data_IF_079932792448
#
_entry.id   IF_079932792448
#
_cell.length_a   1.000
_cell.length_b   1.000
_cell.length_c   1.000
_cell.angle_alpha   90.00
_cell.angle_beta   90.00
_cell.angle_gamma   90.00
#
_symmetry.space_group_name_H-M   'P 1'
#
loop_
_entity.id
_entity.type
_entity.pdbx_description
1 polymer ?
#
# COMPACT_ATOMS: atom_id res chain seq x y z
N UNK A 1 9.23 48.39 -40.21
CA UNK A 1 10.31 47.98 -39.41
C UNK A 1 10.06 47.78 -37.89
N UNK A 2 10.44 46.45 -37.63
CA UNK A 2 11.09 46.01 -35.96
C UNK A 2 10.31 46.34 -35.12
N UNK A 3 9.97 45.31 -34.59
CA UNK A 3 10.22 44.18 -33.92
C UNK A 3 10.31 43.80 -32.60
N UNK A 4 9.67 42.75 -32.02
CA UNK A 4 9.93 42.01 -30.42
C UNK A 4 9.47 42.90 -29.38
N UNK A 5 9.17 42.11 -28.25
CA UNK A 5 9.15 40.65 -27.81
C UNK A 5 8.24 41.13 -26.44
N UNK A 6 7.02 39.75 -26.37
CA UNK A 6 6.92 38.50 -25.58
C UNK A 6 7.58 38.90 -24.43
N UNK A 7 7.19 38.50 -23.24
CA UNK A 7 7.28 37.70 -21.95
C UNK A 7 6.21 37.60 -20.93
N UNK A 8 6.26 36.28 -20.65
CA UNK A 8 5.44 35.29 -19.74
C UNK A 8 6.02 35.28 -18.48
N UNK A 9 5.81 36.23 -18.24
CA UNK A 9 5.76 35.85 -16.09
C UNK A 9 5.14 34.79 -15.24
N UNK A 10 5.64 33.94 -15.86
CA UNK A 10 4.85 32.44 -14.99
C UNK A 10 5.74 31.39 -14.84
N UNK A 11 5.81 30.55 -13.94
CA UNK A 11 6.82 29.33 -13.16
C UNK A 11 8.26 29.86 -12.48
N UNK A 12 7.63 30.19 -11.12
CA UNK A 12 8.71 30.08 -10.02
C UNK A 12 8.13 29.54 -8.91
N UNK A 13 7.47 28.39 -8.78
CA UNK A 13 7.37 27.62 -7.93
C UNK A 13 7.98 26.27 -8.03
N UNK A 14 9.15 26.39 -8.37
CA UNK A 14 10.55 25.10 -7.70
C UNK A 14 9.69 24.31 -6.45
N UNK A 15 9.06 23.03 -6.63
CA UNK A 15 8.52 22.19 -5.77
C UNK A 15 10.21 21.56 -5.42
N UNK A 16 10.40 22.11 -3.95
CA UNK A 16 10.72 21.26 -2.98
C UNK A 16 10.16 19.70 -3.41
N UNK A 17 10.54 18.77 -4.43
CA UNK A 17 10.66 17.81 -4.45
C UNK A 17 11.92 17.18 -3.69
N UNK A 18 11.55 17.47 -2.07
CA UNK A 18 12.89 16.46 -1.38
C UNK A 18 12.72 15.33 -1.82
N UNK A 19 14.22 14.77 -2.03
CA UNK A 19 14.21 13.38 -2.56
C UNK A 19 14.88 12.70 -1.68
N UNK A 20 13.73 11.58 -1.09
CA UNK A 20 13.90 11.28 0.43
C UNK A 20 14.50 10.01 -0.36
N UNK A 21 15.50 9.63 0.22
CA UNK A 21 16.45 8.73 -0.56
C UNK A 21 15.84 7.41 0.07
N UNK A 22 16.36 6.22 -0.67
CA UNK A 22 15.71 4.66 -0.40
C UNK A 22 15.91 4.51 1.02
N UNK A 23 14.78 4.19 1.33
CA UNK A 23 14.37 3.86 2.86
C UNK A 23 14.01 2.52 3.47
N UNK A 24 14.37 1.88 4.36
CA UNK A 24 14.21 0.55 4.46
C UNK A 24 13.27 0.20 5.00
N UNK A 25 12.10 -0.03 4.99
CA UNK A 25 10.66 -0.36 5.71
C UNK A 25 10.83 -1.96 6.28
N UNK A 26 10.65 -1.89 7.61
CA UNK A 26 9.62 -3.81 8.34
C UNK A 26 8.11 -3.39 7.96
N UNK A 27 7.99 -4.60 7.37
CA UNK A 27 6.51 -4.64 7.23
C UNK A 27 6.10 -6.32 7.91
N UNK A 28 5.13 -5.63 8.62
CA UNK A 28 4.04 -6.90 9.87
C UNK A 28 3.17 -6.94 9.56
N UNK A 29 1.97 -8.28 9.67
CA UNK A 29 0.77 -8.28 9.16
C UNK A 29 0.51 -8.90 10.99
N UNK A 30 -0.99 -8.87 10.85
CA UNK A 30 -1.47 -9.66 11.94
C UNK A 30 -3.20 -10.06 11.30
N UNK A 31 -3.12 -11.40 10.83
CA UNK A 31 -2.23 -12.40 11.16
C UNK A 31 -0.96 -12.21 10.52
N UNK A 32 0.35 -13.15 11.36
CA UNK A 32 1.55 -13.18 10.24
C UNK A 32 1.68 -14.02 8.92
N UNK A 33 2.06 -14.05 7.75
CA UNK A 33 2.25 -14.90 6.71
C UNK A 33 1.12 -14.43 5.88
N UNK A 34 1.37 -13.01 5.62
CA UNK A 34 0.43 -12.63 4.52
C UNK A 34 1.84 -12.22 3.18
N UNK A 35 1.08 -12.08 2.40
CA UNK A 35 1.21 -11.82 0.99
C UNK A 35 1.22 -10.36 0.98
N UNK A 36 2.74 -9.91 0.48
CA UNK A 36 2.92 -8.49 0.07
C UNK A 36 3.62 -8.37 -0.86
N UNK A 37 2.78 -8.06 -1.61
CA UNK A 37 2.94 -7.56 -3.28
C UNK A 37 3.41 -6.04 -3.85
N UNK A 38 4.60 -5.63 -3.63
CA UNK A 38 4.92 -4.80 -4.39
C UNK A 38 5.20 -4.25 -6.06
N UNK A 39 4.71 -3.15 -6.24
CA UNK A 39 4.26 -2.66 -7.45
C UNK A 39 5.96 -2.47 -7.75
N UNK A 40 6.37 -2.99 -8.94
CA UNK A 40 7.60 -3.19 -9.40
C UNK A 40 9.07 -3.50 -8.79
N UNK A 41 8.66 -4.24 -7.55
CA UNK A 41 9.50 -4.93 -6.67
C UNK A 41 9.57 -6.28 -6.58
N UNK A 42 8.41 -6.97 -6.46
CA UNK A 42 7.88 -8.18 -6.26
C UNK A 42 7.22 -8.57 -5.43
N UNK A 43 7.30 -9.75 -4.59
CA UNK A 43 6.45 -10.05 -3.60
C UNK A 43 7.82 -10.47 -2.32
N UNK A 44 6.77 -10.21 -0.99
CA UNK A 44 7.49 -11.64 0.16
C UNK A 44 6.27 -11.51 1.28
N UNK A 45 6.88 -12.67 1.72
CA UNK A 45 5.76 -12.88 3.00
C UNK A 45 5.97 -12.56 4.31
N UNK A 46 4.99 -11.41 4.88
CA UNK A 46 5.46 -10.79 5.90
C UNK A 46 5.60 -11.86 7.13
N UNK A 47 6.33 -11.72 8.42
CA UNK A 47 6.93 -10.35 8.59
C UNK A 47 8.49 -10.48 7.27
N UNK A 48 8.76 -8.96 6.57
CA UNK A 48 9.53 -9.24 5.88
C UNK A 48 10.41 -7.42 5.84
N UNK A 49 11.43 -6.84 5.25
CA UNK A 49 11.56 -5.91 4.64
C UNK A 49 12.19 -5.44 3.39
N UNK A 50 11.53 -4.60 2.73
CA UNK A 50 11.72 -3.72 1.78
C UNK A 50 12.63 -2.47 1.97
N UNK A 51 12.56 -2.11 0.75
CA UNK A 51 13.87 -0.82 0.57
C UNK A 51 13.21 0.06 -0.51
N UNK A 52 12.34 0.97 -0.14
CA UNK A 52 11.62 1.94 -1.10
C UNK A 52 12.22 3.15 -1.38
N UNK A 53 12.42 3.48 -2.76
CA UNK A 53 13.23 4.51 -3.30
C UNK A 53 11.70 5.78 -3.65
N UNK A 54 10.85 5.42 -4.10
CA UNK A 54 9.84 6.40 -4.23
C UNK A 54 8.85 5.68 -3.23
N UNK A 55 6.94 6.52 -3.45
CA UNK A 55 5.78 5.77 -2.95
C UNK A 55 5.59 5.03 -3.90
N UNK A 56 5.16 3.52 -3.65
CA UNK A 56 4.73 2.47 -3.96
C UNK A 56 3.24 2.04 -3.55
N UNK A 57 2.64 1.17 -4.69
CA UNK A 57 1.48 0.36 -4.36
C UNK A 57 2.04 -0.82 -3.85
N UNK A 58 1.37 -1.28 -2.36
CA UNK A 58 1.01 -2.35 -2.05
C UNK A 58 -0.25 -3.24 -1.73
N UNK A 59 0.10 -4.39 -2.38
CA UNK A 59 -1.05 -5.17 -1.92
C UNK A 59 -1.29 -6.50 -1.29
N UNK A 60 -1.54 -6.06 -0.23
CA UNK A 60 -1.47 -7.34 1.09
C UNK A 60 -2.78 -8.55 1.00
N UNK A 61 -2.31 -9.89 1.06
CA UNK A 61 -3.33 -10.75 1.03
C UNK A 61 -3.06 -11.68 1.78
N UNK A 62 -3.97 -12.67 2.27
CA UNK A 62 -3.78 -13.82 2.85
C UNK A 62 -5.32 -14.58 2.67
N UNK A 63 -5.14 -15.57 2.61
CA UNK A 63 -6.10 -16.29 2.34
C UNK A 63 -6.76 -16.70 3.48
N UNK A 64 -8.95 -16.32 3.61
CA UNK A 64 -9.14 -16.10 4.58
C UNK A 64 -9.57 -15.10 5.07
N UNK A 65 -9.38 -13.80 4.52
CA UNK A 65 -8.79 -12.28 5.09
C UNK A 65 -8.81 -11.23 3.64
N UNK A 66 -9.44 -10.12 3.57
CA UNK A 66 -9.78 -9.26 2.80
C UNK A 66 -8.16 -8.51 2.41
N UNK A 67 -8.04 -8.32 1.35
CA UNK A 67 -6.78 -8.13 0.76
C UNK A 67 -7.20 -6.53 1.03
N UNK A 68 -6.06 -5.81 1.22
CA UNK A 68 -5.86 -4.65 1.65
C UNK A 68 -4.58 -3.56 0.39
N UNK A 69 -5.27 -3.04 -0.22
CA UNK A 69 -3.69 -2.06 -1.06
C UNK A 69 -3.95 -0.83 -0.15
N UNK A 70 -2.76 -0.54 0.04
CA UNK A 70 -2.14 1.03 0.13
C UNK A 70 -0.90 1.40 -0.32
N UNK A 71 -0.80 2.60 -0.37
CA UNK A 71 0.44 3.64 -0.85
C UNK A 71 1.46 3.72 0.49
N UNK A 72 2.45 2.87 -0.02
CA UNK A 72 3.88 3.60 1.45
C UNK A 72 4.80 4.67 0.77
N UNK A 73 5.10 5.33 1.47
CA UNK A 73 6.05 6.57 0.75
C UNK A 73 7.38 6.21 1.59
N UNK A 74 8.95 6.66 1.01
CA UNK A 74 9.47 6.18 1.80
C UNK A 74 9.57 6.51 3.24
N UNK A 75 10.80 5.82 4.19
CA UNK A 75 10.80 6.58 5.25
C UNK A 75 10.09 6.46 6.48
N UNK A 76 9.09 5.38 6.42
CA UNK A 76 8.37 4.51 7.52
C UNK A 76 9.17 3.66 7.47
N UNK A 77 9.70 3.59 9.17
CA UNK A 77 10.70 2.55 9.44
C UNK A 77 9.77 1.38 9.93
N UNK A 78 8.73 1.05 9.89
CA UNK A 78 7.86 0.26 10.33
C UNK A 78 6.45 0.59 9.92
N UNK A 79 5.78 -1.05 9.08
CA UNK A 79 4.23 -0.93 8.44
C UNK A 79 3.96 -1.96 9.48
N UNK A 80 2.37 -2.00 10.07
CA UNK A 80 1.60 -2.89 10.57
C UNK A 80 0.01 -3.07 9.91
N UNK A 81 -0.22 -4.05 9.48
CA UNK A 81 -0.94 -4.02 9.18
C UNK A 81 -1.68 -5.02 9.69
N UNK A 82 -3.21 -5.19 10.32
CA UNK A 82 -3.89 -5.79 10.83
C UNK A 82 -5.12 -6.45 9.44
N UNK A 83 -5.55 -7.71 9.27
CA UNK A 83 -6.49 -7.73 8.46
C UNK A 83 -7.68 -8.37 9.11
N UNK A 84 -8.56 -8.19 8.38
CA UNK A 84 -10.25 -8.78 8.29
C UNK A 84 -10.18 -9.82 7.88
N UNK A 85 -11.18 -10.40 8.49
CA UNK A 85 -11.52 -12.02 8.09
C UNK A 85 -12.76 -11.46 6.99
N UNK A 86 -12.80 -11.76 5.75
CA UNK A 86 -13.87 -12.22 4.81
C UNK A 86 -14.96 -12.47 5.28
N UNK A 87 -14.78 -13.42 5.65
CA UNK A 87 -15.92 -14.43 5.84
C UNK A 87 -16.17 -14.59 7.64
N UNK A 88 -16.81 -14.20 8.55
CA UNK A 88 -17.21 -14.07 10.24
C UNK A 88 -18.11 -15.63 9.59
N UNK A 89 -17.28 -16.41 10.41
CA UNK A 89 -18.44 -17.87 10.60
C UNK A 89 -19.65 -17.68 11.27
N UNK A 90 -19.84 -16.95 12.19
CA UNK A 90 -20.50 -16.40 13.09
C UNK A 90 -22.34 -16.84 12.59
N UNK A 91 -22.63 -16.77 11.28
CA UNK A 91 -24.40 -16.55 10.75
C UNK A 91 -24.62 -18.18 9.98
N UNK A 92 -24.08 -18.73 10.65
CA UNK A 92 -24.88 -20.24 10.30
C UNK A 92 -25.80 -20.13 11.10
N UNK A 93 -27.63 -19.27 10.66
CA UNK A 93 -28.83 -19.74 11.03
C UNK A 93 -29.02 -21.07 10.62
N UNK A 94 -28.95 -21.37 11.74
CA UNK A 94 -29.76 -22.89 11.77
C UNK A 94 -31.11 -22.76 11.51
N UNK A 95 -31.09 -22.83 10.25
CA UNK A 95 -32.59 -23.09 9.61
C UNK A 95 -33.17 -24.44 9.76
N UNK A 96 -34.06 -24.31 10.74
CA UNK A 96 -34.65 -25.42 11.04
C UNK A 96 -35.62 -26.11 10.02
N UNK A 97 -34.85 -27.33 9.80
CA UNK A 97 -35.41 -27.99 8.55
C UNK A 97 -36.68 -28.42 8.80
N UNK A 98 -37.73 -28.78 8.12
CA UNK A 98 -39.16 -28.79 8.50
C UNK A 98 -38.91 -30.39 8.98
N UNK A 99 -39.63 -30.92 9.67
CA UNK A 99 -39.89 -32.46 10.12
C UNK A 99 -41.17 -33.08 9.39
N UNK A 100 -40.68 -33.69 8.44
CA UNK A 100 -41.79 -34.81 7.03
C UNK A 100 -42.81 -35.26 8.06
#
# INVERSE_FOLDING_TARGET
MRAKAVAALALLFAACETTKGAAITRVETDPPGALVQVEGFGECTAPCTIELDAPRKLTIAKAGYDAQRLTLSPGTKKLQVKLTLSAPTTGVEEETLPEL
#
